data_IF_638634483552
#
_entry.id   IF_638634483552
#
_cell.length_a   1.000
_cell.length_b   1.000
_cell.length_c   1.000
_cell.angle_alpha   90.00
_cell.angle_beta   90.00
_cell.angle_gamma   90.00
#
_symmetry.space_group_name_H-M   'P 1'
#
loop_
_entity.id
_entity.type
_entity.pdbx_description
1 polymer ?
#
# COMPACT_ATOMS: atom_id res chain seq x y z
N UNK A 1 9.72 -30.82 10.59
CA UNK A 1 9.81 -30.31 9.86
C UNK A 1 11.46 -30.23 9.32
N UNK A 2 11.99 -30.83 8.64
CA UNK A 2 13.23 -30.74 8.69
C UNK A 2 13.90 -30.28 7.36
N UNK A 3 14.55 -28.90 8.13
CA UNK A 3 15.45 -27.98 7.33
C UNK A 3 16.42 -28.28 6.27
N UNK A 4 16.13 -28.55 5.11
CA UNK A 4 17.30 -28.64 4.14
C UNK A 4 17.92 -27.50 3.15
N UNK A 5 18.70 -27.00 3.69
CA UNK A 5 19.08 -25.65 2.63
C UNK A 5 19.81 -26.43 1.73
N UNK A 6 19.39 -26.85 0.71
CA UNK A 6 19.79 -27.83 -0.45
C UNK A 6 19.85 -26.55 -2.04
N UNK A 7 19.07 -25.23 -2.10
CA UNK A 7 18.55 -24.39 -2.86
C UNK A 7 19.79 -22.86 -2.73
N UNK A 8 20.30 -22.75 -3.38
CA UNK A 8 20.72 -21.41 -3.11
C UNK A 8 19.95 -19.95 -4.26
N UNK A 9 19.31 -19.17 -3.81
CA UNK A 9 18.68 -18.07 -4.55
C UNK A 9 19.55 -16.86 -4.42
N UNK A 10 19.96 -16.75 -5.80
CA UNK A 10 20.50 -15.33 -5.90
C UNK A 10 19.33 -13.93 -6.08
N UNK A 11 19.12 -13.00 -5.36
CA UNK A 11 18.09 -11.76 -6.32
C UNK A 11 18.53 -10.56 -6.29
N UNK A 12 18.24 -10.29 -7.50
CA UNK A 12 19.30 -9.28 -7.97
C UNK A 12 20.37 -8.66 -8.09
N UNK A 13 21.22 -10.27 -7.65
CA UNK A 13 22.50 -9.80 -7.49
C UNK A 13 22.75 -8.80 -6.20
N UNK A 14 21.70 -8.75 -5.32
CA UNK A 14 22.49 -8.13 -3.90
C UNK A 14 22.48 -8.79 -2.68
N UNK A 15 21.74 -9.75 -2.67
CA UNK A 15 21.98 -10.91 -1.69
C UNK A 15 21.17 -12.38 -1.93
N UNK A 16 22.14 -13.14 -1.30
CA UNK A 16 21.91 -14.85 -1.46
C UNK A 16 21.06 -15.72 -0.85
N UNK A 17 20.21 -15.91 -0.36
CA UNK A 17 19.61 -17.17 0.47
C UNK A 17 19.79 -18.90 0.31
N UNK A 18 20.20 -19.22 1.20
CA UNK A 18 20.37 -20.31 1.24
C UNK A 18 18.93 -21.14 1.73
N UNK A 19 18.09 -21.72 0.99
CA UNK A 19 16.76 -22.16 1.25
C UNK A 19 16.69 -23.64 0.88
N UNK A 20 15.18 -24.23 1.50
CA UNK A 20 14.71 -25.45 0.87
C UNK A 20 13.68 -25.52 -0.02
N UNK A 21 14.37 -26.19 -1.01
CA UNK A 21 13.57 -26.16 -2.09
C UNK A 21 12.22 -26.69 -1.85
N UNK A 22 12.12 -27.96 -1.17
CA UNK A 22 10.78 -28.55 -1.01
C UNK A 22 9.55 -27.38 -0.50
N UNK A 23 10.53 -26.54 0.41
CA UNK A 23 9.31 -25.95 1.48
C UNK A 23 8.79 -24.83 0.04
N UNK A 24 9.94 -24.13 -0.38
CA UNK A 24 9.43 -22.96 -1.36
C UNK A 24 8.80 -23.46 -2.22
N UNK A 25 8.69 -24.44 -3.31
CA UNK A 25 7.95 -25.82 -3.79
C UNK A 25 6.97 -25.92 -3.29
N UNK A 26 6.37 -25.90 -2.21
CA UNK A 26 4.78 -26.41 -1.94
C UNK A 26 4.20 -25.09 -1.91
N UNK A 27 4.72 -24.04 -2.03
CA UNK A 27 3.69 -22.45 -2.07
C UNK A 27 3.91 -22.16 -3.25
N UNK A 28 4.89 -21.87 -4.01
CA UNK A 28 5.53 -21.48 -4.77
C UNK A 28 5.05 -22.15 -6.54
N UNK A 29 4.17 -21.74 -7.26
CA UNK A 29 3.92 -22.57 -8.37
C UNK A 29 5.17 -21.98 -9.48
N UNK A 30 5.97 -20.75 -9.62
CA UNK A 30 6.98 -20.83 -10.42
C UNK A 30 8.58 -21.82 -9.66
N UNK A 31 8.86 -22.05 -8.86
CA UNK A 31 9.67 -23.12 -7.84
C UNK A 31 9.13 -24.49 -8.67
N UNK A 32 7.86 -24.61 -8.28
CA UNK A 32 7.02 -26.01 -8.22
C UNK A 32 7.35 -26.60 -9.87
N UNK A 33 7.05 -25.43 -11.00
CA UNK A 33 7.12 -25.53 -12.28
C UNK A 33 8.75 -25.84 -12.69
N UNK A 34 9.58 -24.86 -11.84
CA UNK A 34 11.29 -25.01 -12.30
C UNK A 34 11.63 -26.07 -11.86
N UNK A 35 11.24 -26.68 -10.69
CA UNK A 35 11.95 -27.67 -10.23
C UNK A 35 10.85 -29.48 -11.03
N UNK A 36 9.99 -29.45 -10.75
CA UNK A 36 9.47 -31.07 -11.89
C UNK A 36 10.04 -31.02 -13.59
N UNK A 37 10.29 -29.86 -13.84
CA UNK A 37 11.67 -30.13 -15.10
C UNK A 37 12.67 -30.76 -15.09
N UNK A 38 13.34 -30.64 -13.91
CA UNK A 38 14.60 -30.92 -13.20
C UNK A 38 14.84 -32.12 -13.09
N UNK A 39 14.41 -33.34 -13.71
CA UNK A 39 14.81 -34.38 -13.80
C UNK A 39 16.23 -35.37 -12.97
N UNK A 40 16.97 -34.61 -12.32
CA UNK A 40 18.18 -35.37 -11.42
C UNK A 40 18.25 -35.06 -10.12
N UNK A 41 18.94 -35.34 -9.38
CA UNK A 41 19.20 -34.98 -8.02
C UNK A 41 20.90 -34.00 -8.22
N UNK A 42 20.46 -33.06 -9.08
CA UNK A 42 21.45 -32.18 -8.82
C UNK A 42 21.50 -31.38 -7.27
N UNK A 43 22.73 -31.22 -6.45
CA UNK A 43 22.78 -31.23 -5.21
C UNK A 43 23.53 -29.71 -5.04
N UNK A 44 23.67 -29.08 -5.40
CA UNK A 44 23.64 -27.84 -5.79
C UNK A 44 23.11 -26.93 -7.03
N UNK A 45 21.90 -26.39 -6.52
CA UNK A 45 20.92 -25.71 -7.18
C UNK A 45 20.95 -24.41 -6.80
N UNK A 46 21.01 -23.78 -8.43
CA UNK A 46 21.02 -21.66 -7.69
C UNK A 46 20.24 -21.60 -8.58
N UNK A 47 19.32 -20.76 -8.05
CA UNK A 47 18.51 -19.77 -8.79
C UNK A 47 18.92 -18.51 -8.77
N UNK A 48 18.40 -17.77 -10.16
CA UNK A 48 19.11 -16.24 -9.84
C UNK A 48 17.68 -15.47 -10.29
N UNK A 49 17.44 -14.53 -9.78
CA UNK A 49 16.48 -13.89 -9.96
C UNK A 49 16.92 -12.07 -10.47
N UNK A 50 16.51 -11.61 -11.60
CA UNK A 50 17.43 -10.12 -12.13
C UNK A 50 16.14 -8.83 -11.39
N UNK A 51 15.12 -9.52 -11.20
CA UNK A 51 13.86 -8.41 -11.21
C UNK A 51 13.22 -9.12 -10.16
N UNK A 52 13.37 -9.53 -9.09
CA UNK A 52 12.45 -9.66 -7.81
C UNK A 52 11.81 -8.60 -7.55
N UNK A 53 10.25 -8.58 -7.07
CA UNK A 53 9.45 -7.40 -6.54
C UNK A 53 9.98 -6.97 -4.91
N UNK A 54 10.68 -5.73 -5.06
CA UNK A 54 11.36 -5.50 -3.71
C UNK A 54 12.50 -5.98 -3.04
N UNK A 55 13.12 -6.66 -4.59
CA UNK A 55 14.68 -7.14 -4.21
C UNK A 55 14.60 -8.33 -3.30
N UNK A 56 15.89 -7.90 -2.50
CA UNK A 56 15.77 -9.11 -1.04
C UNK A 56 14.44 -9.02 0.03
N UNK A 57 14.47 -7.38 0.47
CA UNK A 57 13.43 -7.95 1.37
C UNK A 57 12.19 -8.40 0.60
N UNK A 58 11.35 -8.27 -0.80
CA UNK A 58 10.16 -9.09 -1.26
C UNK A 58 10.59 -10.66 -1.26
N UNK A 59 12.05 -10.85 -1.06
CA UNK A 59 12.34 -12.75 -1.30
C UNK A 59 11.67 -13.04 -0.14
N UNK A 60 12.65 -12.51 0.82
CA UNK A 60 12.49 -12.85 2.61
C UNK A 60 11.07 -12.61 3.23
N UNK A 61 10.03 -12.06 2.73
CA UNK A 61 8.97 -11.92 2.49
C UNK A 61 8.29 -13.21 2.46
N UNK A 62 8.45 -13.63 0.91
CA UNK A 62 7.86 -14.68 0.63
C UNK A 62 8.52 -16.00 1.36
N UNK A 63 9.78 -15.97 1.29
CA UNK A 63 10.38 -17.10 2.37
C UNK A 63 9.95 -17.33 3.69
N UNK A 64 9.68 -15.87 4.09
CA UNK A 64 9.30 -16.19 5.77
C UNK A 64 7.61 -16.89 5.87
N UNK A 65 6.88 -16.48 4.82
CA UNK A 65 5.70 -17.21 4.78
C UNK A 65 5.45 -18.83 4.54
N UNK A 66 6.05 -19.12 3.44
CA UNK A 66 6.38 -20.48 3.12
C UNK A 66 7.21 -21.38 4.42
N UNK A 67 8.12 -20.66 5.33
CA UNK A 67 8.51 -21.30 6.45
C UNK A 67 7.51 -21.26 7.51
N UNK A 68 6.61 -20.31 7.59
CA UNK A 68 5.36 -20.29 8.43
C UNK A 68 4.15 -20.74 8.15
N UNK A 69 4.30 -21.72 7.58
CA UNK A 69 3.14 -22.75 7.04
C UNK A 69 1.85 -21.65 6.29
N UNK A 70 2.43 -20.92 5.47
CA UNK A 70 1.49 -20.11 4.88
C UNK A 70 1.04 -18.88 5.66
N UNK A 71 1.21 -18.45 6.71
CA UNK A 71 0.68 -17.41 7.57
C UNK A 71 1.74 -16.18 7.45
N UNK A 72 1.66 -15.43 6.87
CA UNK A 72 1.88 -13.86 6.35
C UNK A 72 1.33 -12.94 7.77
N UNK A 73 1.74 -12.11 8.25
CA UNK A 73 1.19 -10.91 8.91
C UNK A 73 1.68 -9.88 7.74
N UNK A 74 0.30 -9.23 7.87
CA UNK A 74 0.48 -8.63 6.73
C UNK A 74 -0.06 -7.01 7.16
N UNK A 75 0.66 -6.00 6.79
CA UNK A 75 0.51 -4.76 7.32
C UNK A 75 0.13 -3.80 6.59
N UNK A 76 0.06 -2.54 6.37
CA UNK A 76 -0.48 -1.56 5.18
C UNK A 76 1.08 -1.38 4.83
N UNK A 77 2.15 -1.26 5.43
CA UNK A 77 3.75 -1.07 4.92
C UNK A 77 4.06 -1.71 3.79
N UNK A 78 3.85 -3.06 4.40
CA UNK A 78 4.08 -4.58 3.62
C UNK A 78 3.18 -4.98 2.30
N UNK A 79 1.98 -5.01 2.61
CA UNK A 79 0.80 -5.35 1.73
C UNK A 79 1.03 -5.51 0.25
N UNK A 80 1.93 -4.28 -0.44
CA UNK A 80 1.53 -4.14 -1.78
C UNK A 80 2.83 -5.14 -2.30
N UNK A 81 3.84 -5.13 -1.71
CA UNK A 81 5.04 -5.50 -1.67
C UNK A 81 4.83 -7.24 -1.47
N UNK A 82 4.35 -7.80 -0.80
CA UNK A 82 3.92 -9.02 -0.54
C UNK A 82 3.09 -9.29 -1.55
N UNK A 83 2.02 -8.61 -2.48
CA UNK A 83 1.32 -8.84 -2.97
C UNK A 83 2.14 -8.97 -4.71
N UNK A 84 2.78 -7.86 -4.70
CA UNK A 84 3.61 -8.13 -6.04
C UNK A 84 4.66 -9.38 -6.24
N UNK A 85 5.41 -9.43 -5.03
CA UNK A 85 5.90 -11.04 -4.78
C UNK A 85 5.34 -12.33 -4.48
N UNK A 86 3.89 -11.93 -4.09
CA UNK A 86 3.50 -13.20 -4.36
C UNK A 86 3.07 -13.91 -5.73
N UNK A 87 2.29 -12.41 -6.87
CA UNK A 87 1.79 -12.68 -8.18
C UNK A 87 3.44 -13.22 -8.78
N UNK A 88 4.70 -12.62 -8.91
CA UNK A 88 5.54 -13.13 -9.37
C UNK A 88 6.08 -14.63 -9.11
N UNK A 89 5.99 -14.81 -8.05
CA UNK A 89 6.57 -16.37 -7.60
C UNK A 89 4.54 -17.33 -7.52
N UNK A 90 3.73 -16.60 -8.25
CA UNK A 90 2.34 -17.70 -8.46
C UNK A 90 2.22 -18.08 -7.73
N UNK A 91 2.12 -17.35 -6.41
CA UNK A 91 1.40 -18.23 -5.14
C UNK A 91 0.24 -18.01 -4.72
N UNK A 92 -0.31 -18.75 -5.51
CA UNK A 92 -2.19 -18.68 -5.74
C UNK A 92 -2.86 -20.40 -4.99
N UNK A 93 -3.94 -19.99 -5.01
CA UNK A 93 -4.27 -20.78 -4.45
C UNK A 93 -4.43 -22.49 -5.08
N UNK A 94 -3.77 -23.53 -4.86
CA UNK A 94 -3.76 -24.91 -5.43
C UNK A 94 -4.87 -25.70 -4.59
N UNK A 95 -5.63 -25.58 -3.69
CA UNK A 95 -6.85 -26.73 -3.01
C UNK A 95 -5.64 -26.97 -1.68
N UNK A 96 -4.85 -27.25 -1.49
CA UNK A 96 -3.99 -28.00 -0.77
C UNK A 96 -2.80 -27.30 0.17
N UNK A 97 -2.79 -25.66 -0.05
CA UNK A 97 -1.87 -24.56 0.72
C UNK A 97 -2.27 -23.20 0.63
N UNK A 98 -2.35 -22.56 1.88
CA UNK A 98 -3.27 -20.81 1.76
C UNK A 98 -2.47 -20.35 0.78
N UNK A 99 -2.96 -19.50 -0.25
CA UNK A 99 -2.62 -18.58 -0.74
C UNK A 99 -2.22 -17.56 -0.33
N UNK A 100 -0.94 -16.74 -0.78
CA UNK A 100 -0.63 -15.41 -0.29
C UNK A 100 -1.45 -14.26 -1.06
N UNK A 101 -1.58 -14.49 -1.88
CA UNK A 101 -2.23 -13.66 -2.94
C UNK A 101 -4.17 -13.33 -2.31
N UNK A 102 -4.38 -14.39 -2.13
CA UNK A 102 -6.01 -14.43 -1.55
C UNK A 102 -5.93 -13.03 0.11
N UNK A 103 -4.70 -14.08 1.13
CA UNK A 103 -4.46 -13.60 2.45
C UNK A 103 -4.70 -11.83 2.17
N UNK A 104 -3.30 -11.42 1.25
CA UNK A 104 -3.50 -9.56 1.04
C UNK A 104 -4.51 -9.28 -0.22
N UNK A 105 -5.62 -10.04 -0.65
CA UNK A 105 -6.65 -9.73 -1.02
C UNK A 105 -7.75 -9.57 0.20
N UNK A 106 -7.80 -10.30 0.96
CA UNK A 106 -8.57 -10.54 2.35
C UNK A 106 -8.30 -9.40 3.58
N UNK A 107 -6.79 -9.28 3.71
CA UNK A 107 -6.51 -8.09 4.33
C UNK A 107 -7.15 -6.58 3.39
N UNK A 108 -7.04 -6.39 2.66
CA UNK A 108 -8.01 -4.75 1.94
C UNK A 108 -9.32 -5.32 2.01
N UNK A 109 -9.94 -5.96 2.67
CA UNK A 109 -11.47 -5.82 3.19
C UNK A 109 -11.87 -5.18 4.25
N UNK A 110 -10.04 -5.29 5.23
CA UNK A 110 -10.46 -4.18 6.40
C UNK A 110 -10.12 -2.36 6.05
N UNK A 111 -9.54 -2.51 4.72
CA UNK A 111 -9.02 -0.66 4.29
C UNK A 111 -9.67 0.01 5.28
N UNK A 112 -10.73 0.43 5.18
CA UNK A 112 -11.64 1.26 5.34
C UNK A 112 -11.29 1.54 6.94
N UNK A 113 -10.46 0.91 7.78
CA UNK A 113 -10.53 0.90 9.28
C UNK A 113 -8.67 1.47 9.42
N UNK A 114 -7.99 1.11 8.23
CA UNK A 114 -6.43 1.52 7.99
C UNK A 114 -6.24 3.30 8.92
N UNK A 115 -5.33 3.90 9.22
CA UNK A 115 -5.45 5.24 9.56
C UNK A 115 -4.72 5.96 8.57
N UNK A 116 -4.92 7.47 8.08
CA UNK A 116 -4.73 7.89 7.18
C UNK A 116 -3.08 7.80 6.97
N UNK A 117 -1.88 7.84 8.07
CA UNK A 117 -1.20 7.47 7.69
C UNK A 117 -0.75 5.74 6.95
N UNK A 118 -1.18 5.12 7.39
CA UNK A 118 -1.48 3.61 6.81
C UNK A 118 -1.88 3.41 5.62
N UNK A 119 -2.29 4.59 5.08
CA UNK A 119 -3.38 4.65 3.46
C UNK A 119 -2.07 5.38 2.67
N UNK A 120 -1.41 6.55 3.28
CA UNK A 120 -0.07 7.18 2.77
C UNK A 120 0.89 6.10 2.35
N UNK A 121 1.17 5.57 3.44
CA UNK A 121 2.27 4.53 2.97
C UNK A 121 1.84 3.54 1.98
N UNK A 122 1.07 3.04 2.47
CA UNK A 122 -0.06 1.81 1.01
C UNK A 122 0.20 2.37 0.01
N UNK A 123 0.05 4.18 -0.65
CA UNK A 123 0.03 4.76 -1.18
C UNK A 123 1.10 4.91 -1.99
N UNK A 124 2.52 5.05 -1.26
CA UNK A 124 3.65 5.46 -1.79
C UNK A 124 4.38 4.08 -2.20
N UNK A 125 4.01 2.38 -0.89
CA UNK A 125 4.77 1.46 -1.84
C UNK A 125 4.27 1.05 -3.27
N UNK A 126 2.26 1.76 -3.45
CA UNK A 126 2.17 0.69 -4.52
C UNK A 126 2.61 2.38 -6.01
N UNK A 127 3.15 3.53 -5.71
CA UNK A 127 3.82 4.02 -6.46
C UNK A 127 5.29 3.44 -6.89
N UNK A 128 5.68 2.76 -5.73
CA UNK A 128 7.35 2.38 -6.53
C UNK A 128 7.25 0.68 -6.50
N UNK A 129 6.66 0.22 -6.36
CA UNK A 129 6.26 -1.48 -6.81
C UNK A 129 5.38 -1.73 -7.77
N UNK A 130 4.09 -0.75 -7.86
CA UNK A 130 2.96 -0.86 -8.94
C UNK A 130 3.57 -0.37 -10.34
N UNK A 131 3.40 -0.82 -11.74
CA UNK A 131 3.72 0.03 -13.19
C UNK A 131 2.26 0.14 -12.72
N UNK A 132 2.06 1.53 -13.61
CA UNK A 132 1.35 2.44 -14.00
C UNK A 132 -0.40 2.08 -14.56
N UNK A 133 -0.28 0.64 -14.68
CA UNK A 133 -1.18 0.09 -14.81
C UNK A 133 -2.03 -0.23 -14.06
N UNK A 134 -3.59 -0.68 -13.22
CA UNK A 134 -4.59 -0.67 -12.68
C UNK A 134 -4.36 -2.55 -11.85
N UNK A 135 -3.50 -1.89 -10.73
CA UNK A 135 -3.62 -2.79 -9.79
C UNK A 135 -4.81 -2.88 -8.60
N UNK A 136 -5.48 -3.66 -8.58
CA UNK A 136 -6.78 -3.94 -7.75
C UNK A 136 -6.21 -3.20 -5.92
N UNK A 137 -4.90 -3.77 -5.82
CA UNK A 137 -4.81 -2.30 -4.58
C UNK A 137 -4.55 -1.50 -4.38
N UNK A 138 -3.79 -1.05 -5.64
CA UNK A 138 -3.93 0.43 -5.63
C UNK A 138 -5.46 1.48 -5.69
N UNK A 139 -6.20 0.97 -6.66
CA UNK A 139 -7.45 0.88 -6.88
C UNK A 139 -8.48 1.46 -5.13
N UNK A 140 -8.11 0.19 -4.43
CA UNK A 140 -9.01 0.27 -3.21
C UNK A 140 -8.26 1.29 -2.59
N UNK A 141 -6.95 1.83 -2.28
CA UNK A 141 -5.97 2.55 -1.93
C UNK A 141 -6.46 3.92 -1.68
N UNK A 142 -6.94 4.25 -3.31
CA UNK A 142 -7.30 5.59 -3.83
C UNK A 142 -8.19 5.64 -3.63
N UNK A 143 -9.33 4.79 -3.89
CA UNK A 143 -11.07 4.45 -3.28
C UNK A 143 -11.25 5.51 -2.01
N UNK A 144 -10.44 4.53 -0.98
CA UNK A 144 -10.35 4.64 0.33
C UNK A 144 -10.08 6.39 0.93
N UNK A 145 -8.68 6.90 0.24
CA UNK A 145 -7.77 7.84 0.39
C UNK A 145 -8.97 9.64 -0.61
N UNK A 146 -9.54 9.08 -1.59
CA UNK A 146 -10.20 9.65 -2.06
C UNK A 146 -11.98 10.09 -1.30
N UNK A 147 -12.37 8.72 -0.56
CA UNK A 147 -13.67 8.46 0.10
C UNK A 147 -12.98 9.18 1.14
N UNK A 148 -12.40 9.40 1.87
CA UNK A 148 -11.82 10.39 2.90
C UNK A 148 -11.69 11.91 2.90
N UNK A 149 -11.29 11.80 1.85
CA UNK A 149 -11.30 13.69 0.99
C UNK A 149 -12.64 14.01 0.89
N UNK A 150 -13.34 12.94 0.38
CA UNK A 150 -15.06 13.33 0.33
C UNK A 150 -16.26 13.67 1.67
N UNK A 151 -14.85 13.66 2.06
CA UNK A 151 -16.37 13.44 3.94
C UNK A 151 -15.88 14.93 4.41
N UNK A 152 -16.95 15.76 4.60
CA UNK A 152 -16.71 16.88 5.31
C UNK A 152 -16.56 17.04 6.50
N UNK A 153 -15.50 17.61 7.05
CA UNK A 153 -14.70 17.90 8.16
C UNK A 153 -15.77 17.80 9.03
N UNK A 154 -16.96 16.93 9.55
CA UNK A 154 -17.29 17.42 10.86
C UNK A 154 -16.30 16.68 11.88
N UNK A 155 -15.91 18.00 12.53
CA UNK A 155 -15.31 17.53 13.60
C UNK A 155 -13.64 16.70 13.57
N UNK A 156 -12.61 17.92 13.22
CA UNK A 156 -11.19 17.73 14.05
C UNK A 156 -11.30 16.30 14.43
N UNK A 157 -9.64 15.65 14.33
CA UNK A 157 -9.56 14.80 15.03
C UNK A 157 -8.89 15.85 16.05
N UNK A 158 -9.33 15.79 17.17
CA UNK A 158 -8.87 16.58 18.63
C UNK A 158 -7.95 15.34 18.81
N UNK A 159 -6.24 15.87 18.70
CA UNK A 159 -5.63 14.60 19.28
C UNK A 159 -6.01 14.50 20.76
N UNK A 160 -5.87 13.62 21.09
CA UNK A 160 -6.39 12.93 22.77
C UNK A 160 -4.86 13.28 23.22
N UNK A 161 -4.52 14.20 23.85
CA UNK A 161 -3.38 14.91 24.60
C UNK A 161 -4.59 14.72 26.02
N UNK A 162 -4.15 13.92 26.69
CA UNK A 162 -4.35 13.96 28.39
C UNK A 162 -3.53 14.71 28.90
N UNK A 163 -3.66 15.92 29.64
CA UNK A 163 -3.28 16.10 30.98
C UNK A 163 -4.19 18.21 31.43
N UNK A 164 -4.66 17.46 32.43
CA UNK A 164 -4.91 18.05 33.62
C UNK A 164 -4.46 19.60 33.52
N UNK A 165 -5.69 20.53 34.03
CA UNK A 165 -6.11 21.51 34.04
C UNK A 165 -7.54 22.35 34.63
N UNK A 166 -7.72 22.72 35.61
CA UNK A 166 -9.45 23.71 35.86
C UNK A 166 -9.49 24.79 35.34
N UNK A 167 -10.65 25.28 35.11
CA UNK A 167 -11.40 26.31 35.46
C UNK A 167 -11.47 27.37 34.81
N UNK A 168 -12.93 27.67 34.53
CA UNK A 168 -13.85 29.26 34.50
C UNK A 168 -13.98 30.08 33.51
N UNK A 169 -15.06 30.38 32.64
CA UNK A 169 -15.11 31.74 31.70
C UNK A 169 -16.25 31.61 30.69
N UNK A 170 -17.72 30.71 30.97
CA UNK A 170 -18.95 31.91 30.79
C UNK A 170 -19.23 32.40 29.36
N UNK A 171 -20.15 33.31 29.37
CA UNK A 171 -21.11 32.85 28.03
C UNK A 171 -20.83 34.71 27.34
N UNK A 172 -21.11 34.30 25.91
CA UNK A 172 -21.79 35.42 24.61
C UNK A 172 -20.68 37.03 24.84
N UNK A 173 -20.41 37.29 23.95
CA UNK A 173 -20.51 38.50 23.15
C UNK A 173 -19.91 38.47 21.73
N UNK A 174 -21.14 39.03 21.09
CA UNK A 174 -21.11 39.23 19.98
C UNK A 174 -19.39 40.12 19.63
N UNK A 175 -18.78 38.96 18.02
CA UNK A 175 -17.80 39.79 17.17
C UNK A 175 -17.42 39.49 15.87
N UNK A 176 -17.93 40.51 15.30
CA UNK A 176 -18.08 40.39 13.81
C UNK A 176 -16.84 39.88 13.56
N UNK A 177 -16.21 39.56 12.09
CA UNK A 177 -15.02 39.12 11.29
C UNK A 177 -14.33 38.16 12.02
N UNK A 178 -14.47 36.94 11.81
CA UNK A 178 -12.98 36.05 11.72
C UNK A 178 -13.34 35.32 11.16
N UNK A 179 -13.32 35.42 9.30
CA UNK A 179 -12.83 35.16 7.98
C UNK A 179 -11.35 34.39 8.41
N UNK A 180 -11.02 33.96 9.77
CA UNK A 180 -9.66 33.23 9.89
C UNK A 180 -9.80 31.66 9.65
N UNK A 181 -9.08 31.32 8.85
CA UNK A 181 -8.56 29.98 8.31
C UNK A 181 -9.67 28.76 7.78
N UNK A 182 -10.22 29.59 6.92
CA UNK A 182 -10.54 28.45 6.12
C UNK A 182 -9.84 27.59 4.94
N UNK A 183 -8.35 28.60 5.17
CA UNK A 183 -7.33 28.18 4.21
C UNK A 183 -6.50 27.15 5.11
N UNK A 184 -6.30 26.97 6.27
CA UNK A 184 -5.37 25.73 7.03
C UNK A 184 -6.63 24.64 6.62
N UNK A 185 -7.62 24.54 6.78
CA UNK A 185 -8.71 23.39 7.11
C UNK A 185 -8.94 22.72 5.55
N UNK A 186 -8.71 23.73 4.49
CA UNK A 186 -8.85 22.90 3.22
C UNK A 186 -7.27 22.61 2.44
N UNK A 187 -6.03 22.67 3.00
CA UNK A 187 -4.92 21.91 2.65
C UNK A 187 -4.04 20.99 4.21
N UNK A 188 -4.58 20.56 4.39
CA UNK A 188 -4.07 19.71 5.58
C UNK A 188 -3.63 18.45 4.81
N UNK A 189 -4.30 17.96 3.45
CA UNK A 189 -3.58 16.48 3.05
C UNK A 189 -3.14 16.75 1.83
N UNK A 190 -2.66 18.00 1.88
CA UNK A 190 -1.50 18.80 0.18
C UNK A 190 -0.25 18.24 0.45
N UNK A 191 0.26 18.62 1.59
CA UNK A 191 1.50 18.48 1.60
C UNK A 191 2.03 16.55 1.92
N UNK A 192 0.98 15.60 2.52
CA UNK A 192 0.91 14.39 2.34
C UNK A 192 0.68 14.21 1.09
N UNK A 193 0.46 14.43 0.05
CA UNK A 193 0.40 13.79 -1.64
C UNK A 193 1.42 14.68 -2.30
N UNK A 194 2.74 15.25 -1.89
CA UNK A 194 3.67 16.09 -2.49
C UNK A 194 4.96 14.79 -3.32
N UNK A 195 4.45 13.52 -2.24
CA UNK A 195 5.50 12.31 -3.36
C UNK A 195 4.67 11.65 -4.26
N UNK A 196 3.66 11.95 -4.37
CA UNK A 196 2.53 11.30 -5.87
C UNK A 196 3.22 12.44 -7.18
N UNK A 197 3.40 10.75 -7.86
CA UNK A 197 4.17 11.06 -9.37
C UNK A 197 3.17 11.75 -10.20
N UNK A 198 3.48 11.48 -11.32
CA UNK A 198 1.97 12.08 -11.93
C UNK A 198 0.96 11.42 -12.61
N UNK A 199 1.35 10.33 -12.55
CA UNK A 199 -0.11 8.94 -13.20
C UNK A 199 -0.72 9.30 -11.86
N UNK A 200 -0.25 8.54 -10.88
CA UNK A 200 -0.91 8.34 -9.67
C UNK A 200 -1.68 9.97 -9.51
N UNK A 201 -1.47 10.99 -9.70
CA UNK A 201 -2.14 12.38 -9.43
C UNK A 201 -3.49 12.22 -11.06
N UNK A 202 -2.90 11.84 -11.76
CA UNK A 202 -3.61 11.82 -12.93
C UNK A 202 -4.65 10.77 -13.12
N UNK A 203 -5.03 9.72 -12.23
CA UNK A 203 -5.67 8.37 -11.96
C UNK A 203 -6.89 9.03 -10.53
N UNK A 204 -5.94 9.02 -9.62
CA UNK A 204 -6.51 10.00 -8.53
C UNK A 204 -7.96 10.84 -8.70
N UNK A 205 -7.53 12.08 -9.65
CA UNK A 205 -8.07 13.15 -9.88
C UNK A 205 -9.21 12.47 -10.84
N UNK A 206 -9.15 11.55 -11.85
CA UNK A 206 -9.77 10.84 -12.51
C UNK A 206 -11.63 10.14 -11.55
N UNK A 207 -10.46 9.43 -10.48
CA UNK A 207 -11.52 9.18 -9.70
C UNK A 207 -12.07 9.84 -8.96
N UNK A 208 -11.43 10.82 -8.03
CA UNK A 208 -12.20 12.22 -7.94
C UNK A 208 -13.29 12.41 -8.22
N UNK A 209 -13.24 12.81 -9.83
CA UNK A 209 -14.80 13.28 -10.62
C UNK A 209 -15.56 11.78 -10.88
N UNK A 210 -15.32 10.72 -10.78
CA UNK A 210 -16.47 9.85 -10.97
C UNK A 210 -17.28 9.15 -9.87
N UNK A 211 -16.78 9.40 -8.40
CA UNK A 211 -17.21 9.52 -7.30
C UNK A 211 -18.20 10.84 -6.90
N UNK A 212 -18.56 11.73 -7.74
CA UNK A 212 -19.59 12.83 -7.46
C UNK A 212 -19.37 13.22 -6.51
N UNK A 213 -18.18 14.06 -5.90
CA UNK A 213 -18.52 15.14 -4.83
C UNK A 213 -19.38 16.27 -5.55
N UNK A 214 -20.47 16.10 -4.29
CA UNK A 214 -21.42 16.70 -4.90
C UNK A 214 -20.85 18.03 -5.39
N UNK A 215 -22.03 18.88 -6.18
CA UNK A 215 -21.27 20.20 -6.74
C UNK A 215 -21.89 21.18 -5.47
N UNK A 216 -22.35 20.95 -4.73
CA UNK A 216 -22.32 21.81 -3.61
C UNK A 216 -21.04 21.93 -2.63
N UNK A 217 -19.60 21.19 -2.48
CA UNK A 217 -18.75 21.07 -1.74
C UNK A 217 -17.69 21.89 -3.31
N UNK A 218 -18.08 21.35 -4.41
CA UNK A 218 -17.29 22.06 -5.54
C UNK A 218 -18.11 23.70 -5.13
N UNK A 219 -18.38 24.11 -4.70
CA UNK A 219 -17.92 26.32 -4.79
C UNK A 219 -16.94 26.23 -4.48
N UNK A 220 -15.93 25.69 -4.23
CA UNK A 220 -14.44 25.35 -4.80
C UNK A 220 -13.97 24.83 -5.88
N UNK A 221 -14.05 24.59 -7.00
CA UNK A 221 -14.16 23.69 -7.72
C UNK A 221 -13.08 24.13 -9.19
N UNK A 222 -13.00 25.45 -8.98
CA UNK A 222 -12.06 26.39 -9.31
C UNK A 222 -10.67 26.75 -9.07
N UNK A 223 -11.03 26.96 -7.75
CA UNK A 223 -9.75 27.02 -6.81
C UNK A 223 -9.15 25.66 -6.57
N UNK A 224 -9.83 24.49 -5.86
CA UNK A 224 -8.93 23.67 -5.35
C UNK A 224 -8.47 22.32 -6.91
N UNK A 225 -9.17 22.72 -8.44
CA UNK A 225 -8.66 22.31 -9.57
C UNK A 225 -7.83 23.30 -9.89
N UNK A 226 -8.06 24.76 -9.90
CA UNK A 226 -6.80 25.01 -10.47
C UNK A 226 -5.79 24.98 -9.00
N UNK A 227 -5.59 25.16 -7.92
CA UNK A 227 -4.90 25.27 -6.94
C UNK A 227 -4.00 23.85 -7.39
N UNK A 228 -4.47 22.14 -7.21
CA UNK A 228 -3.49 21.37 -7.50
C UNK A 228 -3.27 21.06 -9.14
N UNK A 229 -3.60 22.16 -10.11
CA UNK A 229 -3.11 21.82 -11.25
C UNK A 229 -2.10 22.89 -11.48
N UNK A 230 -2.20 24.39 -10.43
CA UNK A 230 -1.38 25.52 -10.43
C UNK A 230 -0.32 24.87 -9.43
N UNK A 231 -0.57 24.04 -8.05
CA UNK A 231 1.09 23.82 -7.84
C UNK A 231 1.48 22.88 -8.34
N UNK A 232 0.75 21.96 -9.45
CA UNK A 232 1.69 21.08 -10.40
C UNK A 232 2.92 21.11 -11.23
N UNK A 233 2.01 22.70 -11.70
CA UNK A 233 2.42 23.96 -12.93
C UNK A 233 3.74 24.53 -12.01
N UNK A 234 3.53 24.90 -11.27
CA UNK A 234 5.27 25.23 -10.69
C UNK A 234 6.07 24.23 -9.81
N UNK A 235 5.98 23.44 -9.93
CA UNK A 235 6.73 22.33 -10.31
C UNK A 235 7.71 21.43 -11.35
N UNK A 236 6.87 22.04 -12.46
CA UNK A 236 7.75 21.73 -13.75
C UNK A 236 8.19 22.62 -14.53
#
# INVERSE_FOLDING_TARGET
>A
MEVHCDLEVDVNGQEVFMVDKKTLASFSGKFSKLFSSMTGRSKNLKVIFHDFPGGAEGFELISRFCYNNGKAEITPSNLVLLNCAARFMEMKNNGSRPSLIDQTVKSLEGISLWTWSELLVALRECQDLLPASSSLILEKVLDCVIGRLALPIAASPCTFSSENSSFQGSCDTRSSYSMRNNHSQASWWFEDFLFLNIDLIEKATMMMLSHNLDHATIRAPSLAKSYFLFSIRLQA
#
